data_IF_139132732501
#
_entry.id   IF_139132732501
#
_cell.length_a   1.000
_cell.length_b   1.000
_cell.length_c   1.000
_cell.angle_alpha   90.00
_cell.angle_beta   90.00
_cell.angle_gamma   90.00
#
_symmetry.space_group_name_H-M   'P 1'
#
loop_
_entity.id
_entity.type
_entity.pdbx_description
1 polymer ?
#
# COMPACT_ATOMS: atom_id res chain seq x y z
N UNK A 1 0.17 9.72 2.64
CA UNK A 1 -0.51 10.61 1.18
C UNK A 1 -0.29 9.06 0.57
N UNK A 2 -1.53 8.68 0.75
CA UNK A 2 -1.93 7.02 -0.22
C UNK A 2 -1.16 6.61 -0.54
N UNK A 3 -1.01 6.23 -1.83
CA UNK A 3 -0.48 5.35 -2.49
C UNK A 3 1.05 6.27 -3.01
N UNK A 4 1.40 7.34 -3.10
CA UNK A 4 2.15 7.97 -3.16
C UNK A 4 3.13 7.64 -2.01
N UNK A 5 3.02 7.62 -1.24
CA UNK A 5 3.88 7.31 0.07
C UNK A 5 4.16 5.72 -0.12
N UNK A 6 3.45 5.01 -0.47
CA UNK A 6 3.30 3.88 -0.38
C UNK A 6 4.57 3.09 -1.49
N UNK A 7 4.45 4.01 -2.57
CA UNK A 7 5.72 4.00 -3.63
C UNK A 7 6.96 4.63 -3.44
N UNK A 8 7.05 5.64 -3.03
CA UNK A 8 8.31 6.55 -2.47
C UNK A 8 9.17 5.54 -1.31
N UNK A 9 7.98 5.17 -0.46
CA UNK A 9 8.51 3.95 0.73
C UNK A 9 9.33 5.10 1.93
N UNK A 10 10.22 4.73 2.62
CA UNK A 10 11.02 4.81 3.56
C UNK A 10 10.18 5.82 4.72
N UNK A 11 10.51 7.20 4.73
CA UNK A 11 9.68 7.93 6.34
C UNK A 11 7.64 8.04 5.87
N UNK A 12 7.31 7.93 4.55
CA UNK A 12 6.38 7.42 4.46
C UNK A 12 5.91 6.35 5.65
N UNK A 13 6.33 5.34 5.56
CA UNK A 13 6.08 4.16 6.19
C UNK A 13 6.23 3.89 7.73
N UNK A 14 5.80 4.29 8.32
CA UNK A 14 5.40 4.59 9.65
C UNK A 14 4.74 3.68 10.88
N UNK A 15 5.24 3.18 12.23
CA UNK A 15 3.84 2.65 13.06
C UNK A 15 3.46 3.61 13.19
N UNK A 16 2.39 3.36 13.47
CA UNK A 16 1.28 3.96 14.53
C UNK A 16 1.67 3.54 15.80
N UNK A 17 1.30 4.25 17.17
CA UNK A 17 1.05 3.73 18.27
C UNK A 17 -0.35 4.68 18.75
N UNK A 18 -0.48 4.45 20.52
CA UNK A 18 -2.00 4.86 20.55
C UNK A 18 -1.82 6.90 20.62
N UNK A 19 -0.97 7.35 20.63
CA UNK A 19 -1.05 8.67 20.49
C UNK A 19 -0.87 8.97 19.39
N UNK A 20 -0.82 8.33 18.55
CA UNK A 20 -0.53 9.16 16.61
C UNK A 20 -2.19 8.76 16.45
N UNK A 21 -3.56 8.29 17.22
CA UNK A 21 -4.73 8.37 16.91
C UNK A 21 -5.68 9.28 17.82
N UNK A 22 -4.87 9.99 18.54
CA UNK A 22 -5.35 10.74 19.71
C UNK A 22 -5.95 11.85 19.17
N UNK A 23 -7.11 12.44 19.56
CA UNK A 23 -7.74 13.55 18.95
C UNK A 23 -8.02 13.82 17.71
N UNK A 24 -8.00 13.10 16.47
CA UNK A 24 -8.13 13.10 15.38
C UNK A 24 -9.47 12.68 15.08
N UNK A 25 -10.43 11.97 16.06
CA UNK A 25 -11.99 11.70 15.06
C UNK A 25 -12.95 13.50 14.88
N UNK A 26 -12.91 13.93 15.60
CA UNK A 26 -13.49 15.37 14.92
C UNK A 26 -12.89 16.09 13.75
N UNK A 27 -11.66 15.55 13.60
CA UNK A 27 -10.80 16.84 11.85
C UNK A 27 -11.37 16.06 10.60
N UNK A 28 -12.26 16.47 10.16
CA UNK A 28 -12.21 16.06 8.78
C UNK A 28 -10.72 15.98 7.86
N UNK A 29 -11.29 15.51 6.58
CA UNK A 29 -10.21 14.40 5.83
C UNK A 29 -9.34 13.54 5.91
N UNK A 30 -8.30 13.53 6.38
CA UNK A 30 -7.55 12.66 6.71
C UNK A 30 -5.96 12.73 6.92
N UNK A 31 -5.69 12.20 8.67
CA UNK A 31 -4.29 13.01 8.90
C UNK A 31 -3.06 12.50 8.55
N UNK A 32 -2.80 11.57 7.89
CA UNK A 32 -1.94 11.02 6.92
C UNK A 32 -1.74 11.21 5.57
N UNK A 33 -2.81 11.93 5.02
CA UNK A 33 -2.57 12.78 3.71
C UNK A 33 -3.16 11.96 2.37
N UNK A 34 -4.11 12.18 1.67
CA UNK A 34 -4.10 11.91 0.59
C UNK A 34 -3.31 12.33 -0.70
N UNK A 35 -3.04 11.48 -1.35
CA UNK A 35 -2.22 12.17 -2.81
C UNK A 35 -2.55 11.21 -4.13
N UNK A 36 -3.11 11.36 -4.80
CA UNK A 36 -3.39 11.04 -6.57
C UNK A 36 -1.38 10.75 -6.73
N UNK A 37 -1.53 9.41 -7.55
CA UNK A 37 -0.62 8.43 -7.82
C UNK A 37 -0.70 7.96 -8.78
N UNK A 38 0.65 8.82 -9.67
CA UNK A 38 0.14 8.32 -11.02
C UNK A 38 1.49 7.24 -11.63
N UNK A 39 2.69 6.80 -10.33
CA UNK A 39 3.34 5.93 -10.43
C UNK A 39 3.05 4.46 -10.30
N UNK A 40 1.72 4.53 -9.18
CA UNK A 40 0.89 3.29 -8.58
C UNK A 40 0.04 2.70 -9.52
N UNK A 41 -0.58 3.99 -10.84
CA UNK A 41 -0.74 3.29 -12.17
C UNK A 41 -0.14 2.19 -12.84
N UNK A 42 0.96 2.09 -12.58
CA UNK A 42 2.25 1.70 -13.71
C UNK A 42 2.47 0.61 -12.99
N UNK A 43 3.31 -0.55 -13.77
CA UNK A 43 3.98 -1.94 -12.70
C UNK A 43 4.83 -2.19 -12.09
N UNK A 44 5.83 -0.83 -12.68
CA UNK A 44 7.15 -0.31 -11.70
C UNK A 44 6.90 0.40 -10.74
N UNK A 45 5.42 1.24 -10.14
CA UNK A 45 5.40 1.44 -9.52
C UNK A 45 4.47 0.97 -8.30
N UNK A 46 4.17 0.27 -8.76
CA UNK A 46 3.30 -1.23 -8.08
C UNK A 46 4.57 -2.38 -7.16
N UNK A 47 6.01 -2.48 -8.19
CA UNK A 47 6.82 -3.30 -7.29
C UNK A 47 7.36 -3.08 -7.00
N UNK A 48 8.04 -1.12 -7.12
CA UNK A 48 8.60 -0.24 -5.59
C UNK A 48 7.35 -0.49 -4.46
N UNK A 49 6.30 0.03 -4.31
CA UNK A 49 5.62 -0.09 -3.18
C UNK A 49 5.57 -1.91 -3.07
N UNK A 50 5.81 -3.00 -3.90
CA UNK A 50 5.68 -4.28 -2.88
C UNK A 50 7.06 -4.44 -2.26
N UNK A 51 8.17 -4.08 -2.75
CA UNK A 51 9.61 -4.01 -2.02
C UNK A 51 9.41 -3.37 -0.82
N UNK A 52 8.66 -1.77 -1.01
CA UNK A 52 8.74 -1.34 0.18
C UNK A 52 7.67 -1.81 1.60
N UNK A 53 6.67 -2.48 0.79
CA UNK A 53 5.55 -3.49 1.94
C UNK A 53 6.65 -5.00 2.67
N UNK A 54 7.59 -5.33 1.69
CA UNK A 54 8.01 -6.27 1.72
C UNK A 54 9.25 -6.40 2.93
N UNK A 55 9.74 -5.16 2.63
CA UNK A 55 10.63 -4.64 3.87
C UNK A 55 10.42 -4.51 5.41
N UNK A 56 9.59 -4.03 5.64
CA UNK A 56 8.31 -4.04 6.62
C UNK A 56 8.04 -5.18 6.91
N UNK A 57 8.13 -5.97 6.39
CA UNK A 57 6.94 -7.51 6.08
C UNK A 57 5.52 -7.14 6.50
N UNK A 58 5.07 -6.43 5.61
CA UNK A 58 4.14 -5.91 5.76
C UNK A 58 2.76 -6.58 4.71
N UNK A 59 1.96 -7.47 4.97
CA UNK A 59 1.61 -8.46 3.85
C UNK A 59 0.08 -8.51 4.65
N UNK A 60 -0.69 -7.68 4.93
CA UNK A 60 -2.05 -6.70 5.49
C UNK A 60 -2.46 -5.53 5.46
N UNK A 61 -3.27 -4.61 4.06
CA UNK A 61 -3.03 -3.41 3.94
C UNK A 61 -4.47 -3.53 3.57
N UNK A 62 -5.13 -2.02 4.77
CA UNK A 62 -6.30 -1.58 4.63
C UNK A 62 -6.19 -0.52 4.04
N UNK A 63 -6.74 -0.26 2.91
CA UNK A 63 -6.84 0.69 2.16
C UNK A 63 -8.28 1.40 1.87
N UNK A 64 -8.70 2.98 2.65
CA UNK A 64 -9.51 3.57 2.42
C UNK A 64 -9.28 4.83 1.40
N UNK A 65 -10.55 4.54 0.79
CA UNK A 65 -10.62 5.53 -0.24
C UNK A 65 -11.71 4.87 -1.45
N UNK A 66 -12.13 5.77 -2.36
CA UNK A 66 -12.87 5.67 -3.28
C UNK A 66 -12.48 4.76 -4.63
N UNK A 67 -13.68 4.38 -4.91
CA UNK A 67 -13.59 3.57 -6.30
C UNK A 67 -12.37 3.41 -7.35
N UNK A 68 -11.46 4.14 -7.08
CA UNK A 68 -10.12 4.19 -8.12
C UNK A 68 -9.25 3.67 -7.07
N UNK A 69 -9.16 4.02 -5.99
CA UNK A 69 -8.47 3.33 -4.90
C UNK A 69 -8.55 1.99 -4.80
N UNK A 70 -9.75 1.04 -4.58
CA UNK A 70 -10.53 -0.06 -4.49
C UNK A 70 -10.13 -0.69 -6.10
N UNK A 71 -9.99 -0.10 -6.92
CA UNK A 71 -9.58 -1.27 -7.93
C UNK A 71 -8.36 -1.03 -7.90
N UNK A 72 -7.35 0.03 -7.47
CA UNK A 72 -5.66 -0.05 -7.40
C UNK A 72 -5.57 -1.27 -6.70
N UNK A 73 -5.97 -1.55 -5.38
CA UNK A 73 -5.90 -2.61 -4.73
C UNK A 73 -6.01 -3.68 -4.95
N UNK A 74 -7.19 -3.82 -6.01
CA UNK A 74 -7.77 -5.21 -6.57
C UNK A 74 -6.15 -5.70 -7.51
N UNK A 75 -6.31 -4.78 -8.46
CA UNK A 75 -4.82 -4.99 -9.09
C UNK A 75 -3.81 -5.41 -8.81
N UNK A 76 -3.32 -4.57 -7.46
CA UNK A 76 -2.22 -4.94 -6.83
C UNK A 76 -1.94 -6.28 -6.02
N UNK A 77 -3.12 -6.62 -5.90
CA UNK A 77 -3.30 -7.98 -5.11
C UNK A 77 -3.47 -8.83 -6.08
N UNK A 78 -3.72 -8.76 -7.56
CA UNK A 78 -3.75 -9.69 -8.57
C UNK A 78 -2.68 -10.09 -9.17
N UNK A 79 -1.96 -9.41 -9.29
CA UNK A 79 -0.08 -9.05 -9.86
C UNK A 79 0.86 -9.53 -8.85
N UNK A 80 0.55 -9.56 -7.30
CA UNK A 80 1.36 -9.78 -6.21
C UNK A 80 2.48 -10.58 -6.49
N UNK A 81 1.80 -12.04 -6.89
CA UNK A 81 3.01 -13.03 -7.02
C UNK A 81 4.07 -12.63 -7.70
N UNK A 82 3.58 -12.38 -9.07
CA UNK A 82 4.57 -11.65 -10.46
C UNK A 82 5.49 -10.58 -9.87
N UNK A 83 4.89 -9.49 -8.56
CA UNK A 83 5.77 -8.45 -8.24
C UNK A 83 6.97 -9.77 -7.53
N UNK A 84 6.80 -10.04 -6.64
CA UNK A 84 7.61 -10.84 -5.61
C UNK A 84 8.57 -11.57 -6.61
N UNK A 85 8.12 -12.75 -7.52
CA UNK A 85 8.55 -12.79 -8.61
C UNK A 85 9.97 -12.27 -9.43
N UNK A 86 9.73 -10.76 -9.76
CA UNK A 86 10.25 -9.93 -10.56
C UNK A 86 11.40 -9.38 -9.71
N UNK A 87 10.99 -9.06 -7.97
CA UNK A 87 11.83 -8.92 -7.55
C UNK A 87 13.29 -9.57 -6.61
N UNK A 88 12.68 -10.53 -6.94
CA UNK A 88 13.47 -12.02 -6.41
C UNK A 88 14.45 -12.29 -7.71
N UNK A 89 14.45 -12.39 -8.55
CA UNK A 89 14.43 -11.84 -10.15
C UNK A 89 15.98 -11.04 -10.17
N UNK A 90 15.68 -9.39 -10.02
CA UNK A 90 16.10 -8.56 -10.31
C UNK A 90 16.86 -8.55 -9.01
N UNK A 91 16.83 -9.22 -7.70
CA UNK A 91 17.73 -8.80 -6.92
C UNK A 91 17.47 -8.20 -5.38
N UNK A 92 16.44 -7.64 -5.67
CA UNK A 92 16.17 -7.03 -4.67
C UNK A 92 15.47 -7.53 -3.21
N UNK A 93 15.22 -8.49 -3.71
CA UNK A 93 14.60 -9.16 -2.29
C UNK A 93 15.01 -10.98 -2.25
N UNK A 94 15.65 -11.93 -1.23
CA UNK A 94 15.44 -12.83 -1.35
C UNK A 94 14.35 -14.11 -1.56
N UNK A 95 14.57 -15.12 -1.90
CA UNK A 95 13.59 -15.71 -2.42
C UNK A 95 12.70 -16.61 -0.77
N UNK A 96 13.65 -16.90 0.32
CA UNK A 96 12.91 -16.92 1.43
C UNK A 96 11.86 -15.48 2.06
N UNK A 97 12.21 -14.30 1.51
CA UNK A 97 12.00 -13.41 2.16
C UNK A 97 10.46 -13.24 1.05
N UNK A 98 10.57 -13.58 -0.12
CA UNK A 98 9.28 -13.47 -0.88
C UNK A 98 8.56 -14.72 -0.53
N UNK A 99 9.18 -15.80 -0.37
CA UNK A 99 8.07 -16.65 0.60
C UNK A 99 7.34 -16.55 1.63
N UNK A 100 7.85 -15.76 2.83
CA UNK A 100 7.45 -15.51 3.74
C UNK A 100 5.99 -13.88 3.56
N UNK A 101 6.36 -13.72 2.12
CA UNK A 101 5.58 -12.37 2.10
C UNK A 101 4.79 -12.66 1.09
N UNK A 102 4.33 -14.44 1.07
CA UNK A 102 3.84 -14.60 -0.35
C UNK A 102 2.47 -14.36 -0.73
N UNK A 103 1.61 -13.69 0.32
CA UNK A 103 0.69 -13.60 0.46
C UNK A 103 -0.10 -12.01 0.99
N UNK A 104 -0.70 -11.22 0.14
CA UNK A 104 -1.29 -9.96 0.49
C UNK A 104 -3.19 -10.14 0.53
N UNK A 105 -2.98 -9.69 1.76
CA UNK A 105 -4.28 -9.67 2.06
C UNK A 105 -4.74 -7.94 2.01
N UNK A 106 -5.73 -7.61 1.38
CA UNK A 106 -6.52 -6.72 1.75
C UNK A 106 -7.22 -6.12 2.18
N UNK A 107 -8.00 -5.67 2.42
CA UNK A 107 -9.38 -4.95 3.18
C UNK A 107 -9.48 -3.64 2.70
N UNK A 108 -10.47 -3.55 1.82
CA UNK A 108 -11.43 -2.09 1.16
C UNK A 108 -12.17 -1.73 2.01
N UNK A 109 -12.03 -0.20 2.62
CA UNK A 109 -13.33 0.56 3.09
C UNK A 109 -13.40 1.86 2.04
N UNK A 110 -14.47 1.94 1.53
CA UNK A 110 -15.48 3.42 0.61
C UNK A 110 -15.69 4.09 2.13
N UNK A 111 -14.22 5.45 1.41
CA UNK A 111 -14.45 6.80 2.27
C UNK A 111 -14.38 7.99 0.71
N UNK A 112 -15.94 7.96 0.37
CA UNK A 112 -16.43 9.32 0.04
C UNK A 112 -17.65 9.98 0.08
N UNK A 113 -17.79 11.26 -0.26
CA UNK A 113 -18.63 11.91 -0.04
C UNK A 113 -19.91 12.00 -1.26
N UNK A 114 -19.36 11.16 -2.46
CA UNK A 114 -20.41 10.92 -3.42
C UNK A 114 -21.04 9.49 -3.30
N UNK A 115 -21.27 9.01 -2.40
CA UNK A 115 -21.97 7.88 -2.34
C UNK A 115 -22.07 6.82 -3.58
N UNK A 116 -20.94 6.74 -4.25
CA UNK A 116 -20.11 5.63 -5.13
C UNK A 116 -20.08 4.16 -4.92
#
# INVERSE_FOLDING_TARGET
QGYEGLVEGGDNIKQANWLSVSNIIQLGGTVIGSARCKAFTTRAGRLRAARNLVEHSITNLCVIGGDGSLTGADIFRSEWAGLLEELVRDGQISEEVAKKNCRLNIVGLVGSIDND
#
